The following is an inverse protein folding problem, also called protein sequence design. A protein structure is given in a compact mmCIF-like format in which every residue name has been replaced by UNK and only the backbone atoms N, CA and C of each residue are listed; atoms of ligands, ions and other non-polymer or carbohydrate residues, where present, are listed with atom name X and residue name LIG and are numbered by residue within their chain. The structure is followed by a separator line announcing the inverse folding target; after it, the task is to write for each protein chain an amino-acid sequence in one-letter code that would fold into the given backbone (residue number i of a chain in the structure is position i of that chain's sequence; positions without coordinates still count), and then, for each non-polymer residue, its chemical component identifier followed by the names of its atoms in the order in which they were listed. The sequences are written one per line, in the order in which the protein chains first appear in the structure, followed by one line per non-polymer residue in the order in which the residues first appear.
data_IF_080106210566
#
_entry.id   IF_080106210566
#
_cell.length_a   1.000
_cell.length_b   1.000
_cell.length_c   1.000
_cell.angle_alpha   90.00
_cell.angle_beta   90.00
_cell.angle_gamma   90.00
#
_symmetry.space_group_name_H-M   'P 1'
#
loop_
_entity.id
_entity.type
_entity.pdbx_description
1 polymer ?
#
# COMPACT_ATOMS: atom_id res chain seq x y z
N UNK A 1 -2.85 -24.59 -0.73
CA UNK A 1 -3.81 -23.60 0.64
C UNK A 1 -4.70 -22.63 0.02
N UNK A 2 -6.16 -22.57 0.61
CA UNK A 2 -6.62 -21.93 0.62
C UNK A 2 -6.74 -20.58 1.17
N UNK A 3 -7.11 -19.14 0.89
CA UNK A 3 -7.07 -18.02 1.51
C UNK A 3 -8.11 -18.78 3.25
N UNK A 4 -8.70 -18.84 3.14
CA UNK A 4 -9.67 -19.20 4.17
C UNK A 4 -8.13 -20.34 5.73
N UNK A 5 -7.81 -21.19 4.43
CA UNK A 5 -7.13 -22.53 5.57
C UNK A 5 -5.57 -21.27 6.20
N UNK A 6 -4.87 -20.53 4.88
CA UNK A 6 -4.10 -19.63 5.52
C UNK A 6 -4.66 -18.95 6.79
N UNK A 7 -5.63 -17.85 6.40
CA UNK A 7 -5.74 -17.39 8.04
C UNK A 7 -5.91 -18.10 9.03
N UNK A 8 -6.94 -18.88 9.22
CA UNK A 8 -7.31 -20.51 10.28
C UNK A 8 -5.90 -20.54 10.91
N UNK A 9 -4.85 -20.91 10.09
CA UNK A 9 -3.79 -21.89 10.79
C UNK A 9 -2.73 -20.68 11.34
N UNK A 10 -3.09 -19.14 10.98
CA UNK A 10 -1.96 -18.54 10.23
C UNK A 10 -1.40 -18.28 12.46
N UNK A 11 -2.12 -18.51 13.30
CA UNK A 11 -1.43 -18.09 14.52
C UNK A 11 -0.76 -19.61 15.08
N UNK A 12 -1.32 -20.80 14.25
CA UNK A 12 -0.32 -21.59 14.94
C UNK A 12 0.79 -22.46 14.19
N UNK A 13 1.37 -21.65 13.21
CA UNK A 13 2.86 -21.71 12.43
C UNK A 13 3.48 -21.86 12.90
N UNK A 14 4.08 -22.68 12.80
CA UNK A 14 6.02 -22.69 13.60
C UNK A 14 6.80 -21.51 13.21
N UNK A 15 6.45 -21.13 12.16
CA UNK A 15 7.22 -19.69 11.56
C UNK A 15 6.21 -18.79 11.33
N UNK A 16 6.44 -17.32 11.06
CA UNK A 16 5.68 -16.39 10.99
C UNK A 16 5.78 -16.03 9.49
N UNK A 17 4.83 -16.22 8.72
CA UNK A 17 4.58 -16.44 7.09
C UNK A 17 5.05 -14.85 7.01
N UNK A 18 6.19 -14.93 5.75
CA UNK A 18 6.56 -13.53 5.28
C UNK A 18 6.63 -13.03 4.14
N UNK A 19 6.04 -11.67 3.59
CA UNK A 19 6.17 -11.61 2.27
C UNK A 19 7.40 -10.79 1.37
N UNK A 20 7.62 -11.34 0.09
CA UNK A 20 8.43 -10.73 -0.52
C UNK A 20 8.09 -9.51 -1.62
N UNK A 21 8.63 -8.71 -1.77
CA UNK A 21 8.63 -7.24 -2.99
C UNK A 21 9.04 -8.24 -4.42
N UNK A 22 8.03 -7.61 -5.08
CA UNK A 22 7.90 -8.74 -6.31
C UNK A 22 9.09 -8.04 -6.97
N UNK A 23 10.12 -8.49 -7.98
CA UNK A 23 11.08 -8.73 -8.72
C UNK A 23 11.65 -7.36 -9.79
N UNK A 24 12.12 -6.50 -10.29
CA UNK A 24 12.07 -5.69 -10.78
C UNK A 24 11.67 -6.03 -12.36
N UNK A 25 12.11 -6.99 -12.90
CA UNK A 25 11.44 -7.99 -14.14
C UNK A 25 10.14 -8.11 -13.97
N UNK A 26 9.53 -8.25 -12.67
CA UNK A 26 7.98 -8.44 -12.77
C UNK A 26 7.22 -7.06 -13.59
N UNK A 27 7.70 -6.70 -13.03
CA UNK A 27 7.17 -4.64 -13.38
C UNK A 27 7.34 -4.80 -14.57
N UNK A 28 8.58 -4.64 -15.26
CA UNK A 28 8.98 -4.52 -16.47
C UNK A 28 8.16 -5.40 -17.13
N UNK A 29 7.41 -6.71 -16.62
CA UNK A 29 6.89 -7.18 -18.10
C UNK A 29 4.98 -6.77 -17.92
N UNK A 30 4.81 -6.28 -16.44
CA UNK A 30 3.62 -5.48 -16.84
C UNK A 30 3.96 -4.76 -17.47
N UNK A 31 4.66 -3.38 -17.75
CA UNK A 31 4.56 -2.08 -17.83
C UNK A 31 4.84 -2.63 -19.29
N UNK A 32 5.36 -3.41 -20.11
CA UNK A 32 5.35 -4.00 -21.59
C UNK A 32 4.35 -5.01 -22.00
N UNK A 33 3.79 -5.19 -21.09
CA UNK A 33 2.20 -6.14 -21.63
C UNK A 33 0.79 -5.07 -21.31
N UNK A 34 1.42 -3.53 -21.16
CA UNK A 34 0.05 -2.27 -20.76
C UNK A 34 0.85 -1.47 -22.41
N UNK A 35 2.01 -1.80 -22.22
CA UNK A 35 2.17 -0.75 -23.94
C UNK A 35 2.10 -1.64 -24.99
N UNK A 36 2.22 -3.06 -24.78
CA UNK A 36 1.74 -3.78 -26.14
C UNK A 36 0.34 -3.65 -26.15
N UNK A 37 -0.84 -3.27 -25.50
CA UNK A 37 -1.67 -3.17 -25.65
C UNK A 37 -2.18 -1.48 -25.75
N UNK A 38 -1.18 -0.98 -26.80
CA UNK A 38 -1.31 0.50 -26.78
C UNK A 38 -1.79 1.34 -25.87
N UNK A 39 -1.38 1.66 -24.27
CA UNK A 39 -0.94 2.35 -23.34
C UNK A 39 0.24 3.27 -23.86
N UNK A 40 -0.19 4.80 -23.75
CA UNK A 40 0.52 6.16 -24.14
C UNK A 40 1.47 6.49 -23.08
N UNK A 41 0.74 6.01 -21.49
CA UNK A 41 1.50 6.47 -20.62
C UNK A 41 1.11 5.28 -19.31
N UNK A 42 1.56 5.19 -18.13
CA UNK A 42 1.27 4.04 -17.18
C UNK A 42 1.34 5.32 -15.86
N UNK A 43 0.17 5.00 -14.98
CA UNK A 43 -0.26 5.31 -13.91
C UNK A 43 0.31 3.72 -12.85
N UNK A 44 1.28 4.03 -11.63
CA UNK A 44 1.63 2.73 -11.29
C UNK A 44 1.62 2.91 -9.93
N UNK A 45 0.44 2.49 -9.55
CA UNK A 45 0.03 3.20 -7.68
C UNK A 45 0.55 2.25 -6.84
N UNK A 46 1.03 2.51 -5.69
CA UNK A 46 2.12 1.63 -5.08
C UNK A 46 1.24 1.96 -3.37
N UNK A 47 1.24 0.84 -2.26
CA UNK A 47 1.53 1.26 -1.05
C UNK A 47 2.28 2.37 -0.79
N UNK A 48 2.06 2.67 0.60
CA UNK A 48 3.33 3.85 1.05
C UNK A 48 4.73 2.83 1.40
N UNK A 49 5.84 3.17 1.08
CA UNK A 49 7.46 2.89 0.82
C UNK A 49 7.60 2.21 2.44
N UNK A 50 6.41 3.42 3.62
CA UNK A 50 6.79 2.73 5.01
C UNK A 50 6.29 1.30 5.38
N UNK A 51 5.88 0.82 4.43
CA UNK A 51 5.30 -0.78 4.64
C UNK A 51 5.77 -1.93 3.46
N UNK A 52 6.61 -1.04 2.82
CA UNK A 52 7.00 -2.08 1.59
C UNK A 52 7.89 -1.31 0.61
N UNK A 53 9.24 -1.84 0.24
CA UNK A 53 9.90 -1.44 -0.85
C UNK A 53 9.34 -1.38 -2.58
N UNK A 54 8.32 -1.82 -2.09
CA UNK A 54 7.85 -2.01 -4.04
C UNK A 54 7.37 -0.89 -4.46
N UNK A 55 7.29 0.09 -4.19
CA UNK A 55 7.42 1.12 -4.67
C UNK A 55 8.61 1.68 -5.28
N UNK A 56 10.13 1.50 -4.81
CA UNK A 56 11.22 1.85 -5.16
C UNK A 56 11.61 0.96 -6.08
N UNK A 57 11.26 -0.42 -5.97
CA UNK A 57 11.40 -1.62 -7.09
C UNK A 57 10.61 -1.56 -8.34
N UNK A 58 9.60 -0.36 -8.10
CA UNK A 58 8.77 -0.01 -9.23
C UNK A 58 9.20 1.13 -9.69
N UNK A 59 9.99 2.18 -9.55
CA UNK A 59 11.09 2.83 -9.94
C UNK A 59 11.82 2.98 -10.79
N UNK A 60 12.54 1.50 -10.51
CA UNK A 60 13.55 0.78 -10.74
C UNK A 60 13.35 -0.09 -12.02
N UNK A 61 12.36 -0.07 -12.17
CA UNK A 61 11.58 -0.92 -13.15
C UNK A 61 10.55 -0.12 -14.08
N UNK A 62 10.49 1.22 -13.83
CA UNK A 62 10.15 2.40 -14.49
C UNK A 62 11.23 2.81 -15.57
N UNK A 63 11.81 3.27 -14.80
CA UNK A 63 13.61 3.46 -15.15
C UNK A 63 14.13 2.48 -16.95
N UNK A 64 13.64 1.28 -16.95
CA UNK A 64 14.21 0.27 -18.25
C UNK A 64 12.97 0.73 -19.25
N UNK A 65 11.98 1.40 -18.62
CA UNK A 65 11.01 1.27 -19.74
C UNK A 65 11.35 3.12 -20.94
N UNK A 66 11.43 2.95 -22.00
CA UNK A 66 12.07 4.38 -22.63
C UNK A 66 10.84 4.56 -23.83
N UNK A 67 9.79 3.59 -24.13
CA UNK A 67 8.61 3.63 -24.73
C UNK A 67 8.13 4.84 -24.85
N UNK A 68 7.23 4.80 -22.88
CA UNK A 68 6.23 5.26 -22.15
C UNK A 68 6.47 6.17 -21.53
N UNK A 69 6.06 7.02 -20.79
CA UNK A 69 6.15 7.65 -19.80
C UNK A 69 5.43 6.51 -18.35
N UNK A 70 6.27 6.04 -17.44
CA UNK A 70 5.77 5.57 -16.31
C UNK A 70 5.94 6.68 -14.77
N UNK A 71 4.29 6.71 -14.45
CA UNK A 71 4.80 7.83 -13.44
C UNK A 71 4.21 6.79 -12.39
N UNK A 72 5.44 7.12 -11.35
CA UNK A 72 5.36 5.59 -10.23
C UNK A 72 4.89 6.52 -8.89
N UNK A 73 3.24 5.82 -8.26
CA UNK A 73 2.82 7.25 -7.25
C UNK A 73 3.04 6.30 -6.46
N UNK A 74 4.25 6.37 -4.75
CA UNK A 74 3.51 5.94 -4.06
C UNK A 74 2.99 7.02 -3.29
N UNK A 75 1.31 6.25 -3.04
CA UNK A 75 -0.09 6.56 -1.98
C UNK A 75 0.19 7.12 -0.95
N UNK A 76 1.76 6.88 0.05
CA UNK A 76 1.54 7.27 1.44
C UNK A 76 0.12 6.64 2.37
N UNK A 77 -0.06 5.67 1.70
CA UNK A 77 -1.35 4.68 2.02
C UNK A 77 -1.09 3.33 2.16
N UNK A 78 -2.40 2.59 2.49
CA UNK A 78 -2.23 1.13 1.87
C UNK A 78 -3.78 0.06 1.82
N UNK A 79 -4.48 -0.58 1.22
CA UNK A 79 -5.43 -1.00 1.45
C UNK A 79 -6.48 -0.46 0.29
N UNK A 80 -7.17 -0.35 0.58
CA UNK A 80 -8.36 0.50 0.14
C UNK A 80 -8.06 2.24 -0.37
N UNK A 81 -6.89 2.66 0.33
CA UNK A 81 -6.93 3.99 0.08
C UNK A 81 -5.72 4.39 -0.49
N UNK A 82 -5.12 3.29 -1.16
CA UNK A 82 -4.69 3.01 -2.46
C UNK A 82 -4.58 2.80 -3.40
N UNK A 83 -6.66 2.06 -3.46
CA UNK A 83 -7.29 1.51 -3.71
C UNK A 83 -8.17 2.82 -4.65
N UNK A 84 -8.32 3.76 -3.81
CA UNK A 84 -9.54 4.94 -4.06
C UNK A 84 -8.73 6.17 -5.21
N UNK A 85 -7.14 6.14 -4.98
CA UNK A 85 -6.74 7.10 -5.34
C UNK A 85 -6.47 6.79 -7.01
N UNK A 86 -6.14 5.37 -7.04
CA UNK A 86 -6.18 4.33 -8.11
C UNK A 86 -7.31 4.53 -9.06
N UNK A 87 -8.72 4.82 -8.75
CA UNK A 87 -9.56 4.20 -9.14
C UNK A 87 -10.32 6.08 -9.36
N UNK A 88 -9.74 7.11 -9.09
CA UNK A 88 -9.82 8.30 -9.13
C UNK A 88 -9.10 8.88 -10.71
N UNK A 89 -7.67 8.33 -10.55
CA UNK A 89 -6.97 9.13 -11.96
C UNK A 89 -7.77 7.73 -12.67
N UNK A 90 -8.22 6.70 -12.56
CA UNK A 90 -9.07 5.85 -13.57
C UNK A 90 -10.31 6.85 -14.40
N UNK A 91 -10.77 6.85 -12.92
CA UNK A 91 -12.20 7.73 -13.98
C UNK A 91 -11.90 9.50 -14.65
N UNK A 92 -11.04 9.86 -13.77
CA UNK A 92 -10.31 10.88 -15.31
C UNK A 92 -10.00 10.82 -16.36
N UNK A 93 -9.08 9.81 -16.17
CA UNK A 93 -8.53 9.55 -17.25
C UNK A 93 -9.91 8.97 -18.62
N UNK A 94 -10.70 8.32 -17.91
CA UNK A 94 -12.13 8.10 -19.07
C UNK A 94 -12.88 9.09 -19.33
N UNK A 95 -12.62 10.13 -18.41
CA UNK A 95 -13.07 11.26 -18.76
C UNK A 95 -12.44 12.16 -19.63
N UNK A 96 -11.44 11.84 -20.13
CA UNK A 96 -10.22 12.44 -21.52
C UNK A 96 -9.45 13.58 -20.67
N UNK A 97 -9.22 13.75 -19.39
CA UNK A 97 -8.54 14.59 -18.56
C UNK A 97 -7.04 14.18 -18.83
N UNK A 98 -6.43 15.43 -18.89
CA UNK A 98 -4.54 15.09 -19.54
C UNK A 98 -4.04 14.65 -18.34
N UNK A 99 -2.97 14.02 -18.41
CA UNK A 99 -1.73 13.45 -17.33
C UNK A 99 -1.66 14.02 -16.46
N UNK A 100 -1.44 15.41 -16.30
CA UNK A 100 -0.84 16.62 -15.60
C UNK A 100 -1.97 16.86 -15.18
N UNK A 101 -3.32 16.90 -15.11
CA UNK A 101 -4.42 17.43 -14.14
C UNK A 101 -4.37 16.27 -13.52
N UNK A 102 -4.60 14.97 -14.08
CA UNK A 102 -5.08 13.77 -13.25
C UNK A 102 -3.77 13.49 -11.74
N UNK A 103 -2.14 13.62 -12.35
CA UNK A 103 -1.28 13.66 -11.29
C UNK A 103 -1.34 14.78 -10.05
N UNK A 104 -1.91 15.83 -10.20
CA UNK A 104 -2.21 16.88 -9.93
C UNK A 104 -3.44 16.58 -8.85
N UNK A 105 -4.77 15.88 -9.07
CA UNK A 105 -5.75 15.77 -8.14
C UNK A 105 -5.22 14.62 -7.79
N UNK A 106 -4.83 13.51 -8.03
CA UNK A 106 -4.39 12.65 -7.39
C UNK A 106 -3.20 12.76 -5.93
N UNK A 107 -2.17 13.53 -6.47
CA UNK A 107 -1.20 14.76 -5.24
C UNK A 107 -2.04 15.34 -4.11
N UNK A 108 -2.77 15.97 -4.53
CA UNK A 108 -3.88 16.40 -3.88
C UNK A 108 -4.62 15.56 -3.03
N UNK A 109 -5.44 14.50 -3.53
CA UNK A 109 -6.09 13.68 -3.15
C UNK A 109 -5.31 12.93 -2.03
N UNK A 110 -3.70 12.20 -2.16
CA UNK A 110 -3.30 11.85 -1.14
C UNK A 110 -3.16 12.76 0.04
N UNK A 111 -3.59 14.19 0.36
CA UNK A 111 -2.97 14.72 1.50
C UNK A 111 -4.78 14.42 2.52
N UNK A 112 -5.42 14.21 1.35
CA UNK A 112 -6.80 13.59 2.24
C UNK A 112 -7.32 12.57 2.57
N UNK A 113 -6.89 11.52 1.88
CA UNK A 113 -6.93 9.84 2.06
C UNK A 113 -6.01 9.63 3.23
N UNK A 114 -6.85 9.14 3.96
CA UNK A 114 -6.37 8.03 5.25
C UNK A 114 -7.36 6.54 5.14
N UNK A 115 -6.27 5.75 5.85
CA UNK A 115 -6.93 4.52 6.68
C UNK A 115 -6.91 4.38 7.31
N UNK A 116 -8.37 3.46 7.92
CA UNK A 116 -8.28 3.46 9.75
C UNK A 116 -8.32 1.73 9.54
N UNK A 117 -7.93 1.15 10.68
CA UNK A 117 -8.22 0.09 10.64
C UNK A 117 -8.00 -0.56 11.98
N UNK A 118 -9.53 -1.33 12.56
CA UNK A 118 -9.61 -1.86 13.83
C UNK A 118 -8.73 -2.71 13.91
N UNK A 119 -7.97 -3.31 14.90
CA UNK A 119 -6.78 -4.90 15.06
C UNK A 119 -7.49 -5.49 16.37
N UNK A 120 -7.48 -6.76 15.89
CA UNK A 120 -8.18 -7.43 17.32
C UNK A 120 -6.83 -7.82 18.48
N UNK A 121 -5.61 -7.69 17.47
CA UNK A 121 -3.98 -7.87 17.94
C UNK A 121 -3.06 -7.14 16.94
N UNK A 122 -1.94 -6.73 17.82
CA UNK A 122 -0.53 -6.45 17.27
C UNK A 122 0.37 -7.37 17.29
N UNK A 123 0.12 -8.28 16.86
CA UNK A 123 1.05 -9.51 17.06
C UNK A 123 1.71 -9.84 15.92
N UNK A 124 0.21 -9.53 15.07
CA UNK A 124 1.03 -9.59 13.60
C UNK A 124 1.73 -8.72 12.92
N UNK A 125 1.67 -7.56 13.35
CA UNK A 125 2.21 -6.58 12.83
C UNK A 125 3.73 -6.47 13.68
N UNK A 126 3.97 -6.87 15.02
CA UNK A 126 4.84 -6.70 15.38
C UNK A 126 5.73 -8.10 14.67
N UNK A 127 5.52 -9.31 14.44
CA UNK A 127 5.95 -10.36 13.67
C UNK A 127 6.69 -10.18 12.57
N UNK A 128 5.87 -9.19 11.32
CA UNK A 128 5.93 -8.76 10.40
C UNK A 128 7.26 -7.33 10.23
N UNK A 129 7.58 -7.14 11.53
CA UNK A 129 8.21 -5.91 11.47
C UNK A 129 7.94 -4.91 11.19
N UNK A 130 6.76 -4.63 11.22
CA UNK A 130 6.52 -3.24 10.01
C UNK A 130 5.61 -2.30 11.69
N UNK A 131 5.95 -3.44 12.84
CA UNK A 131 5.58 -2.22 14.38
C UNK A 131 6.51 -1.02 14.76
N UNK A 132 7.68 -1.57 14.37
CA UNK A 132 8.81 -0.12 14.43
C UNK A 132 8.27 1.21 14.04
N UNK A 133 7.72 1.21 12.90
CA UNK A 133 7.62 2.31 11.97
C UNK A 133 6.00 3.29 13.03
N UNK A 134 5.41 2.40 13.33
CA UNK A 134 4.83 2.49 14.45
C UNK A 134 5.04 3.69 15.76
N UNK A 135 5.12 4.73 16.06
CA UNK A 135 5.86 5.26 17.59
C UNK A 135 4.76 4.69 18.47
N UNK A 136 5.63 3.54 19.62
CA UNK A 136 5.09 3.11 20.78
C UNK A 136 5.57 3.89 21.82
N UNK A 137 4.78 4.19 22.89
CA UNK A 137 4.99 4.32 24.19
C UNK A 137 4.94 2.63 24.89
N UNK A 138 6.09 2.06 25.13
CA UNK A 138 5.39 0.71 25.49
C UNK A 138 4.75 0.73 27.18
N UNK A 139 3.59 0.79 26.99
CA UNK A 139 2.48 0.06 28.31
C UNK A 139 2.30 -0.86 28.30
N UNK A 140 1.51 -1.72 28.58
CA UNK A 140 0.88 -3.41 28.68
C UNK A 140 -0.23 -2.84 27.72
N UNK A 141 -0.22 -3.78 26.56
CA UNK A 141 -0.94 -3.58 25.13
C UNK A 141 -2.32 -4.87 25.32
N UNK A 142 -1.98 -5.39 26.42
CA UNK A 142 -2.85 -6.73 26.84
C UNK A 142 -4.11 -6.61 26.71
N UNK A 143 -4.95 -6.03 26.68
CA UNK A 143 -6.52 -5.77 26.44
C UNK A 143 -6.99 -4.50 25.73
N UNK A 144 -6.27 -3.88 25.14
CA UNK A 144 -6.63 -3.00 23.99
C UNK A 144 -6.84 -3.72 22.71
N UNK A 145 -7.54 -3.03 22.09
CA UNK A 145 -8.32 -3.37 20.58
C UNK A 145 -7.45 -1.74 19.89
N UNK A 146 -6.21 -1.49 19.31
CA UNK A 146 -5.56 -0.62 18.86
C UNK A 146 -6.73 -0.62 17.22
N UNK A 147 -6.89 0.60 17.08
CA UNK A 147 -7.29 1.40 15.80
C UNK A 147 -6.10 2.12 15.65
N UNK A 148 -5.23 1.51 14.13
CA UNK A 148 -4.69 1.82 13.19
C UNK A 148 -4.79 2.86 12.15
N UNK A 149 -4.31 4.50 11.96
CA UNK A 149 -4.51 5.19 11.17
C UNK A 149 -3.52 5.32 10.02
N UNK A 150 -3.51 5.68 9.28
CA UNK A 150 -2.91 5.62 8.26
C UNK A 150 -3.02 7.13 7.31
N UNK A 151 -2.09 8.04 7.19
CA UNK A 151 -2.21 8.74 6.06
C UNK A 151 -0.42 9.69 5.62
N UNK A 152 -0.25 10.11 4.97
CA UNK A 152 0.95 10.59 4.27
C UNK A 152 1.99 10.19 5.13
N UNK A 153 2.02 8.33 4.44
CA UNK A 153 3.13 7.61 4.86
C UNK A 153 3.29 7.34 6.28
N UNK A 154 2.30 8.53 7.18
CA UNK A 154 2.17 8.46 9.01
C UNK A 154 1.50 7.02 9.18
N UNK A 155 1.53 6.27 10.28
CA UNK A 155 1.19 5.42 10.68
C UNK A 155 0.94 6.43 12.66
N UNK A 156 -0.60 6.24 12.70
CA UNK A 156 -0.92 6.57 14.23
C UNK A 156 -1.44 5.46 14.40
N UNK A 157 -1.44 5.09 15.66
CA UNK A 157 -1.95 4.33 16.75
C UNK A 157 -2.77 5.06 17.81
N UNK A 158 -4.57 4.87 17.75
CA UNK A 158 -5.48 5.44 18.43
C UNK A 158 -5.66 4.35 19.66
N UNK A 159 -5.46 4.39 20.82
CA UNK A 159 -5.67 3.65 21.96
C UNK A 159 -7.70 3.29 22.60
N UNK A 160 -8.11 2.41 22.28
CA UNK A 160 -8.91 2.57 22.60
C UNK A 160 -9.04 1.78 23.86
N UNK A 161 -9.61 1.96 25.04
CA UNK A 161 -10.06 0.89 26.20
C UNK A 161 -11.13 0.38 26.17
N UNK A 162 -11.46 -0.75 25.89
CA UNK A 162 -12.60 -1.63 25.90
C UNK A 162 -12.52 -1.50 27.04
N UNK A 163 -14.45 -1.07 27.42
CA UNK A 163 -14.83 -1.45 28.92
C UNK A 163 -15.04 -3.28 28.69
N UNK A 164 -14.96 -3.79 29.83
CA UNK A 164 -14.93 -4.93 30.67
C UNK A 164 -16.72 -5.14 30.38
#
# INVERSE_FOLDING_TARGET
MTRANFYENLPDFPSHPTTATPGIDSFVKVYQKLIDKGATTILSFHISKELSNTVDVARVAAERIQKVPVHVIDTGNLSMGTGLLAQLAYHMAESGEKVEEILKAVTDAIKRTYTVAVLDTLEFLRRSGRLTTIQFGLGSLLFIKPIIRMQNSKIDLERIRTRK
#
